data_IF_108567608219
#
_entry.id   IF_108567608219
#
_cell.length_a   1.000
_cell.length_b   1.000
_cell.length_c   1.000
_cell.angle_alpha   90.00
_cell.angle_beta   90.00
_cell.angle_gamma   90.00
#
_symmetry.space_group_name_H-M   'P 1'
#
loop_
_entity.id
_entity.type
_entity.pdbx_description
1 polymer ?
#
# COMPACT_ATOMS: atom_id res chain seq x y z
N UNK A 1 -3.30 2.61 15.65
CA UNK A 1 -2.98 3.41 14.28
C UNK A 1 -4.02 3.59 13.40
N UNK A 2 -4.75 4.90 12.80
CA UNK A 2 -5.47 4.71 11.77
C UNK A 2 -4.93 5.07 10.55
N UNK A 3 -5.06 4.89 9.10
CA UNK A 3 -4.87 5.40 7.86
C UNK A 3 -5.64 5.78 6.97
N UNK A 4 -5.77 6.92 6.59
CA UNK A 4 -6.43 7.63 5.47
C UNK A 4 -5.58 7.86 4.32
N UNK A 5 -6.40 8.03 3.37
CA UNK A 5 -5.73 8.16 1.59
C UNK A 5 -5.97 9.89 1.54
N UNK A 6 -5.10 10.34 1.30
CA UNK A 6 -5.14 11.63 0.98
C UNK A 6 -5.91 11.96 -0.84
N UNK A 7 -4.68 11.10 -1.56
CA UNK A 7 -4.90 11.56 -3.08
C UNK A 7 -6.47 10.57 -3.81
N UNK A 8 -6.78 11.50 -4.43
CA UNK A 8 -8.32 11.41 -5.06
C UNK A 8 -8.27 10.74 -6.74
N UNK A 9 -7.12 10.72 -7.26
CA UNK A 9 -6.72 10.65 -8.30
C UNK A 9 -5.47 9.24 -8.09
N UNK A 10 -6.60 7.80 -9.19
CA UNK A 10 -5.36 6.67 -8.63
C UNK A 10 -5.31 6.32 -10.07
N UNK A 11 -4.02 6.46 -10.72
CA UNK A 11 -3.89 6.28 -11.87
C UNK A 11 -3.73 4.41 -11.75
N UNK A 12 -4.11 3.53 -12.61
CA UNK A 12 -3.88 2.21 -12.39
C UNK A 12 -2.66 1.79 -13.22
N UNK A 13 -2.15 0.64 -12.62
CA UNK A 13 -0.76 0.51 -13.13
C UNK A 13 -0.35 -0.67 -13.97
N UNK A 14 -1.80 -1.10 -14.71
CA UNK A 14 -1.99 -1.82 -15.93
C UNK A 14 -3.09 -1.01 -16.35
N UNK A 15 -3.10 -1.18 -17.94
CA UNK A 15 -3.99 -0.55 -19.11
C UNK A 15 -4.89 -1.62 -19.38
N UNK A 16 -6.59 -1.28 -19.69
CA UNK A 16 -7.48 -2.31 -20.30
C UNK A 16 -6.67 -3.39 -21.59
N UNK A 17 -5.51 -2.45 -22.49
CA UNK A 17 -5.05 -2.86 -23.44
C UNK A 17 -3.92 -3.52 -23.46
N UNK A 18 -3.35 -2.76 -22.36
CA UNK A 18 -1.94 -3.91 -22.03
C UNK A 18 -2.44 -5.85 -21.20
N UNK A 19 -3.72 -5.41 -20.54
CA UNK A 19 -4.61 -6.77 -20.27
C UNK A 19 -4.90 -7.51 -21.25
N UNK A 20 -5.80 -6.93 -22.34
CA UNK A 20 -6.13 -7.44 -23.24
C UNK A 20 -5.25 -8.28 -24.87
N UNK A 21 -4.01 -7.55 -24.36
CA UNK A 21 -2.93 -8.26 -25.26
C UNK A 21 -2.66 -9.56 -24.51
N UNK A 22 -2.18 -9.14 -23.27
CA UNK A 22 -1.87 -10.41 -22.23
C UNK A 22 -2.74 -11.67 -22.36
N UNK A 23 -3.94 -11.40 -22.48
CA UNK A 23 -5.21 -12.60 -22.71
C UNK A 23 -5.25 -13.19 -24.27
N UNK A 24 -5.02 -12.07 -25.13
CA UNK A 24 -5.17 -12.22 -26.64
C UNK A 24 -6.94 -12.07 -26.58
N UNK A 25 -7.17 -11.04 -26.44
CA UNK A 25 -8.63 -10.63 -26.49
C UNK A 25 -9.02 -8.97 -27.52
N UNK A 26 -9.81 -9.14 -28.31
CA UNK A 26 -9.29 -8.30 -29.44
C UNK A 26 -10.81 -7.20 -29.44
N UNK A 27 -11.92 -7.57 -28.33
CA UNK A 27 -12.97 -6.80 -28.96
C UNK A 27 -13.12 -6.10 -27.61
N UNK A 28 -14.19 -5.13 -27.56
CA UNK A 28 -13.72 -3.94 -27.54
C UNK A 28 -15.24 -3.88 -26.00
N UNK A 29 -15.88 -5.14 -26.45
CA UNK A 29 -17.69 -5.15 -25.80
C UNK A 29 -17.36 -5.07 -24.08
N UNK A 30 -16.02 -5.48 -23.70
CA UNK A 30 -15.82 -5.71 -22.38
C UNK A 30 -14.74 -4.81 -21.41
N UNK A 31 -14.37 -3.96 -22.10
CA UNK A 31 -13.21 -2.94 -21.51
C UNK A 31 -13.96 -2.50 -19.96
N UNK A 32 -15.45 -2.07 -20.13
CA UNK A 32 -15.68 -1.57 -18.80
C UNK A 32 -15.42 -2.73 -17.81
N UNK A 33 -15.21 -3.98 -18.17
CA UNK A 33 -15.71 -4.99 -16.77
C UNK A 33 -13.78 -5.33 -16.65
N UNK A 34 -13.21 -5.78 -17.77
CA UNK A 34 -11.96 -5.28 -17.63
C UNK A 34 -11.13 -4.04 -17.00
N UNK A 35 -11.64 -3.24 -17.04
CA UNK A 35 -11.37 -2.04 -16.04
C UNK A 35 -11.78 -2.73 -14.67
N UNK A 36 -13.06 -2.65 -14.11
CA UNK A 36 -13.42 -2.77 -13.22
C UNK A 36 -12.18 -4.41 -12.52
N UNK A 37 -12.14 -5.14 -13.25
CA UNK A 37 -11.16 -6.46 -13.00
C UNK A 37 -9.79 -5.89 -12.09
N UNK A 38 -9.19 -5.14 -13.04
CA UNK A 38 -8.14 -4.42 -12.79
C UNK A 38 -8.00 -3.47 -11.18
N UNK A 39 -8.85 -2.84 -11.55
CA UNK A 39 -9.06 -1.78 -9.73
C UNK A 39 -9.45 -3.30 -8.66
N UNK A 40 -10.25 -3.87 -9.33
CA UNK A 40 -10.44 -5.52 -8.07
C UNK A 40 -9.20 -6.15 -7.91
N UNK A 41 -8.23 -6.71 -8.78
CA UNK A 41 -7.01 -7.22 -8.59
C UNK A 41 -5.81 -6.34 -7.87
N UNK A 42 -5.64 -5.27 -8.14
CA UNK A 42 -4.83 -4.29 -7.29
C UNK A 42 -5.07 -4.20 -6.27
N UNK A 43 -6.02 -3.88 -5.69
CA UNK A 43 -6.67 -3.79 -4.37
C UNK A 43 -6.38 -4.83 -3.78
N UNK A 44 -7.11 -6.07 -4.55
CA UNK A 44 -7.15 -7.50 -3.45
C UNK A 44 -5.09 -7.71 -3.31
N UNK A 45 -3.93 -7.39 -4.27
CA UNK A 45 -2.64 -7.53 -4.56
C UNK A 45 -2.35 -6.75 -3.53
N UNK A 46 -2.36 -5.38 -3.12
CA UNK A 46 -2.10 -4.05 -2.22
C UNK A 46 -2.28 -4.97 -1.29
N UNK A 47 -3.78 -5.24 -0.50
CA UNK A 47 -4.10 -5.84 0.68
C UNK A 47 -3.61 -6.94 0.91
N UNK A 48 -3.19 -7.87 0.15
CA UNK A 48 -2.46 -8.64 0.46
C UNK A 48 -0.97 -8.62 0.32
N UNK A 49 -0.36 -7.64 0.24
CA UNK A 49 1.54 -8.02 -0.19
C UNK A 49 2.11 -6.83 1.16
N UNK A 50 0.65 -5.64 1.40
CA UNK A 50 1.20 -4.72 2.08
C UNK A 50 1.93 -3.73 0.93
N UNK A 51 1.85 -3.82 -0.17
CA UNK A 51 2.68 -2.88 -1.19
C UNK A 51 1.86 -2.24 -1.70
N UNK A 52 1.83 -0.73 -2.31
CA UNK A 52 1.15 -0.01 -2.56
C UNK A 52 1.80 -0.04 -4.07
N UNK A 53 1.31 -0.81 -5.08
CA UNK A 53 1.19 -0.35 -6.29
C UNK A 53 1.11 0.55 -7.63
N UNK A 54 0.83 1.98 -6.69
CA UNK A 54 0.61 3.22 -7.50
C UNK A 54 0.65 4.04 -6.64
N UNK A 55 0.96 5.59 -6.92
CA UNK A 55 2.19 6.20 -5.77
C UNK A 55 0.87 7.17 -5.46
N UNK A 56 0.36 7.08 -3.97
CA UNK A 56 -0.75 8.10 -3.31
C UNK A 56 0.19 8.77 -2.47
N UNK A 57 -0.73 9.76 -1.50
CA UNK A 57 -0.60 10.59 -0.53
C UNK A 57 -1.72 9.68 0.73
N UNK A 58 -0.23 9.61 2.03
CA UNK A 58 -1.34 8.58 2.84
C UNK A 58 -0.98 9.76 3.76
N UNK A 59 -1.65 9.90 5.10
CA UNK A 59 -1.67 9.84 6.66
C UNK A 59 -2.14 9.28 7.16
N UNK A 60 -1.14 8.65 8.27
CA UNK A 60 -1.28 7.80 9.71
C UNK A 60 -1.37 8.34 10.50
N UNK A 61 -2.50 8.20 11.57
CA UNK A 61 -2.18 8.68 12.62
C UNK A 61 -1.81 7.45 14.11
N UNK A 62 -0.61 8.05 14.54
CA UNK A 62 0.08 7.33 15.39
C UNK A 62 -0.55 7.46 16.86
N UNK A 63 -0.42 6.75 17.81
CA UNK A 63 -0.65 7.08 19.62
C UNK A 63 0.87 6.35 20.08
N UNK A 64 0.92 6.55 21.16
CA UNK A 64 2.14 5.85 21.87
C UNK A 64 2.48 4.54 22.05
N UNK A 65 1.38 3.91 21.97
CA UNK A 65 1.21 2.49 22.13
C UNK A 65 1.39 1.97 20.96
N UNK A 66 1.81 2.51 19.53
CA UNK A 66 1.93 1.77 18.37
C UNK A 66 3.79 1.98 18.16
N UNK A 67 4.28 2.35 18.80
CA UNK A 67 5.96 2.51 18.95
C UNK A 67 6.70 1.26 19.53
N UNK A 68 7.58 1.08 18.90
CA UNK A 68 8.52 -0.45 18.92
C UNK A 68 9.06 0.12 20.42
N UNK A 69 9.54 -0.90 21.34
CA UNK A 69 10.47 -0.35 22.41
C UNK A 69 11.45 0.29 22.56
N UNK A 70 12.32 0.10 20.91
CA UNK A 70 13.23 1.70 20.80
C UNK A 70 12.47 2.73 20.32
N UNK A 71 11.24 3.23 20.42
CA UNK A 71 10.55 4.42 20.09
C UNK A 71 10.24 4.64 18.29
N UNK A 72 10.58 3.66 17.83
CA UNK A 72 10.10 3.97 16.16
C UNK A 72 8.94 3.56 15.73
N UNK A 73 8.10 4.33 14.93
CA UNK A 73 6.71 3.83 14.26
C UNK A 73 7.13 3.67 12.54
N UNK A 74 6.61 2.21 12.82
CA UNK A 74 6.44 1.32 11.36
C UNK A 74 5.26 2.33 10.35
N UNK A 75 5.54 2.63 9.55
CA UNK A 75 4.58 3.14 8.13
C UNK A 75 4.22 2.35 7.70
N UNK A 76 2.83 2.05 7.52
CA UNK A 76 1.69 1.12 7.29
C UNK A 76 1.77 0.86 5.63
N UNK A 77 2.67 1.45 4.48
CA UNK A 77 2.42 1.58 3.41
C UNK A 77 3.93 1.56 2.81
N UNK A 78 4.42 0.62 1.82
CA UNK A 78 5.20 0.41 1.39
C UNK A 78 5.23 0.24 -0.45
N UNK A 79 6.15 0.85 -1.00
CA UNK A 79 7.65 1.56 -0.43
C UNK A 79 6.96 3.17 -0.54
N UNK A 80 8.04 3.64 0.18
CA UNK A 80 7.41 5.15 0.81
C UNK A 80 8.47 5.74 -0.13
N UNK A 81 8.32 7.02 -0.66
CA UNK A 81 8.82 7.80 -1.74
C UNK A 81 9.98 8.47 -1.06
N UNK A 82 11.41 8.55 -1.38
CA UNK A 82 12.21 8.87 -0.66
C UNK A 82 12.52 10.45 -0.85
N UNK A 83 11.54 11.54 -1.49
CA UNK A 83 11.43 12.72 -1.52
C UNK A 83 10.39 13.63 -2.29
N UNK A 84 9.33 14.74 -1.60
CA UNK A 84 9.30 15.22 -0.32
C UNK A 84 8.77 14.48 0.68
N UNK A 85 8.77 13.53 1.16
CA UNK A 85 7.69 12.53 1.11
C UNK A 85 6.88 12.00 2.28
N UNK A 86 8.27 13.07 3.45
CA UNK A 86 7.47 12.45 4.97
C UNK A 86 7.20 13.68 5.84
N UNK A 87 6.52 13.95 6.32
CA UNK A 87 6.51 15.26 7.32
C UNK A 87 5.36 14.77 8.44
N UNK A 88 5.88 14.84 9.62
CA UNK A 88 5.67 14.61 11.26
C UNK A 88 5.05 16.04 11.58
N UNK A 89 3.76 15.96 12.73
CA UNK A 89 3.32 16.86 13.56
C UNK A 89 3.01 15.86 14.82
N UNK A 90 3.78 16.62 15.74
CA UNK A 90 2.79 15.92 17.21
C UNK A 90 2.36 16.84 17.61
N UNK A 91 0.99 16.32 18.19
CA UNK A 91 0.02 17.21 18.95
C UNK A 91 -0.27 18.55 18.00
N UNK A 92 -0.27 18.25 16.86
CA UNK A 92 -0.16 19.28 15.99
C UNK A 92 0.59 20.21 15.35
N UNK A 93 1.68 20.22 16.00
CA UNK A 93 2.92 20.98 15.50
C UNK A 93 4.52 19.85 14.76
N UNK A 94 4.51 20.66 13.82
CA UNK A 94 6.01 20.08 12.87
C UNK A 94 7.00 19.78 13.86
N UNK A 95 7.57 18.25 13.73
CA UNK A 95 8.43 18.58 13.87
C UNK A 95 10.16 17.55 13.39
N UNK A 96 10.80 17.43 13.51
CA UNK A 96 12.40 16.64 12.91
C UNK A 96 12.01 15.72 13.49
N UNK A 97 13.15 14.25 12.24
CA UNK A 97 12.72 12.76 12.56
C UNK A 97 13.86 11.95 12.02
N UNK A 98 14.24 11.25 12.61
CA UNK A 98 14.90 10.15 12.39
C UNK A 98 14.40 9.23 11.22
N UNK A 99 15.54 8.97 10.27
CA UNK A 99 14.44 7.47 9.52
C UNK A 99 15.26 6.40 9.41
N UNK A 100 14.91 4.98 9.25
CA UNK A 100 15.52 4.34 8.64
C UNK A 100 15.00 3.07 8.01
N UNK A 101 15.58 2.23 7.37
CA UNK A 101 14.78 0.97 6.61
C UNK A 101 14.49 1.64 4.81
N UNK A 102 15.25 0.17 4.66
CA UNK A 102 14.51 0.90 2.58
C UNK A 102 13.20 0.24 2.25
N UNK A 103 12.85 -1.08 2.84
CA UNK A 103 11.59 -1.94 2.46
C UNK A 103 10.75 -1.59 3.50
N UNK A 104 10.91 -1.53 4.71
CA UNK A 104 10.14 -1.06 5.90
C UNK A 104 10.42 0.55 6.32
N UNK A 105 9.85 1.33 6.51
CA UNK A 105 10.33 2.30 6.70
C UNK A 105 10.16 3.06 7.79
N UNK A 106 10.62 3.17 9.04
CA UNK A 106 10.30 3.32 10.61
C UNK A 106 10.87 4.97 10.45
N UNK A 107 9.84 5.26 11.30
CA UNK A 107 10.50 6.94 11.64
C UNK A 107 10.35 7.11 13.31
N UNK A 108 10.91 8.09 13.57
CA UNK A 108 11.30 8.41 14.88
C UNK A 108 11.68 10.13 15.23
N UNK A 109 10.59 10.46 15.94
CA UNK A 109 10.30 12.09 15.52
C UNK A 109 11.20 12.51 16.86
N UNK A 110 11.96 13.28 16.15
CA UNK A 110 13.27 14.13 17.23
C UNK A 110 12.75 14.78 18.41
N UNK A 111 12.99 14.89 19.97
CA UNK A 111 13.04 15.49 21.12
C UNK A 111 11.44 15.82 21.53
N UNK A 112 10.54 14.45 20.80
CA UNK A 112 9.26 14.11 21.63
C UNK A 112 8.71 13.56 22.90
N UNK A 113 9.86 12.18 23.07
CA UNK A 113 9.60 11.66 23.93
C UNK A 113 10.02 12.00 25.13
N UNK A 114 10.66 12.90 25.45
CA UNK A 114 11.06 13.30 26.82
C UNK A 114 10.56 14.33 27.20
N UNK A 115 9.92 15.52 26.87
CA UNK A 115 8.98 16.54 27.51
C UNK A 115 7.97 16.49 27.03
N UNK A 116 6.89 15.32 26.17
CA UNK A 116 5.20 15.52 27.03
C UNK A 116 5.10 15.35 28.96
N UNK A 117 5.78 16.52 29.48
CA UNK A 117 4.50 16.18 30.70
C UNK A 117 3.03 16.34 30.35
N UNK A 118 2.67 15.08 30.93
CA UNK A 118 1.21 14.85 31.57
C UNK A 118 0.53 16.28 31.77
N UNK A 119 -0.06 17.25 31.27
CA UNK A 119 -0.55 17.96 31.70
C UNK A 119 -1.37 17.79 32.36
N UNK A 120 -2.07 18.12 33.67
CA UNK A 120 -3.48 17.31 34.05
C UNK A 120 -4.83 17.29 33.67
N UNK A 121 -4.95 17.59 31.86
CA UNK A 121 -6.28 17.20 31.67
C UNK A 121 -5.77 16.56 30.33
N UNK A 122 -5.43 15.31 30.82
CA UNK A 122 -5.95 14.17 29.45
C UNK A 122 -5.73 14.31 28.26
N UNK A 123 -4.74 15.57 27.81
CA UNK A 123 -4.08 15.27 26.62
C UNK A 123 -3.55 13.87 26.01
N UNK A 124 -3.98 13.03 25.27
CA UNK A 124 -3.94 12.33 25.15
C UNK A 124 -2.66 12.61 23.37
N UNK A 125 -1.47 11.78 23.80
CA UNK A 125 -0.40 11.91 22.56
C UNK A 125 -0.83 11.58 21.04
N UNK A 126 -0.39 12.10 20.40
CA UNK A 126 -1.06 11.51 18.93
C UNK A 126 -0.37 11.88 18.05
N UNK A 127 0.41 11.54 16.80
CA UNK A 127 1.53 11.84 15.85
C UNK A 127 0.95 11.56 14.37
N UNK A 128 0.73 12.19 13.47
CA UNK A 128 0.30 12.28 12.59
C UNK A 128 1.74 12.09 11.65
N UNK A 129 1.64 11.34 10.61
CA UNK A 129 2.40 11.52 9.92
C UNK A 129 2.09 11.18 8.27
N UNK A 130 2.44 12.56 7.39
CA UNK A 130 1.59 12.57 6.64
C UNK A 130 3.24 12.16 5.51
N UNK A 131 2.52 11.23 4.54
CA UNK A 131 3.65 10.49 3.15
C UNK A 131 3.27 9.85 1.98
N UNK A 132 4.23 9.90 1.02
CA UNK A 132 3.85 9.32 -0.17
C UNK A 132 4.58 8.06 -0.20
N UNK A 133 3.41 6.93 -0.78
CA UNK A 133 4.26 5.52 -0.82
C UNK A 133 3.26 5.17 -2.32
N UNK A 134 4.08 4.20 -2.72
CA UNK A 134 3.61 3.41 -3.85
C UNK A 134 3.80 3.47 -5.13
N UNK A 135 4.73 2.62 -6.31
CA UNK A 135 5.80 2.86 -7.19
C UNK A 135 4.52 1.43 -7.64
N UNK A 136 4.99 1.87 -9.32
CA UNK A 136 4.73 0.64 -9.74
C UNK A 136 5.50 -0.19 -10.18
N UNK A 137 5.39 -1.76 -10.17
CA UNK A 137 6.60 -2.67 -10.33
C UNK A 137 5.85 -3.88 -10.98
N UNK A 138 6.89 -3.85 -12.43
CA UNK A 138 6.66 -4.82 -13.39
C UNK A 138 6.62 -6.15 -12.68
N UNK A 139 6.85 -6.62 -11.62
CA UNK A 139 5.78 -8.07 -11.19
C UNK A 139 4.51 -7.58 -10.28
N UNK A 140 4.31 -6.51 -10.30
CA UNK A 140 3.04 -5.98 -9.44
C UNK A 140 1.94 -6.30 -10.85
N UNK A 141 2.62 -5.63 -12.20
CA UNK A 141 1.65 -5.45 -12.94
C UNK A 141 1.48 -6.79 -13.76
N UNK A 142 2.40 -7.79 -13.93
CA UNK A 142 2.81 -8.73 -14.56
C UNK A 142 1.45 -10.20 -13.74
N UNK A 143 1.69 -9.66 -11.93
CA UNK A 143 0.53 -10.36 -10.99
C UNK A 143 -0.92 -9.88 -11.99
N UNK A 144 -1.23 -8.25 -11.43
CA UNK A 144 -2.70 -7.71 -11.99
C UNK A 144 -2.75 -8.19 -13.28
N UNK A 145 -2.26 -8.87 -14.27
CA UNK A 145 -2.75 -9.20 -15.60
C UNK A 145 -3.35 -10.56 -15.24
N UNK A 146 -1.93 -11.09 -14.52
CA UNK A 146 -2.49 -12.78 -14.18
C UNK A 146 -3.97 -13.18 -13.82
N UNK A 147 -4.23 -12.29 -12.48
CA UNK A 147 -5.13 -12.10 -11.75
C UNK A 147 -6.41 -12.20 -12.72
N UNK A 148 -6.43 -10.38 -13.52
CA UNK A 148 -7.67 -10.14 -14.08
C UNK A 148 -7.88 -11.40 -15.28
N UNK A 149 -6.56 -11.84 -15.74
CA UNK A 149 -7.16 -13.08 -16.90
C UNK A 149 -7.72 -14.32 -15.82
N UNK A 150 -7.35 -14.32 -15.21
CA UNK A 150 -8.31 -15.94 -14.25
C UNK A 150 -9.39 -15.61 -13.92
N UNK A 151 -9.92 -14.32 -13.74
CA UNK A 151 -10.74 -13.63 -13.07
C UNK A 151 -12.09 -13.47 -14.61
N UNK A 152 -11.56 -13.28 -15.63
CA UNK A 152 -12.27 -13.22 -16.80
C UNK A 152 -12.60 -14.67 -17.26
N UNK A 153 -11.69 -15.45 -17.46
CA UNK A 153 -11.67 -16.97 -17.33
C UNK A 153 -12.84 -17.72 -17.09
N UNK A 154 -13.10 -17.29 -15.46
CA UNK A 154 -13.90 -17.55 -14.69
C UNK A 154 -15.12 -16.99 -14.23
N UNK A 155 -15.39 -16.08 -14.79
CA UNK A 155 -16.57 -15.38 -14.47
C UNK A 155 -18.07 -15.68 -13.97
N UNK A 156 -18.43 -17.17 -14.83
CA UNK A 156 -19.41 -17.92 -13.83
C UNK A 156 -19.41 -18.61 -13.14
N UNK A 157 -17.91 -18.50 -12.14
CA UNK A 157 -18.04 -18.95 -10.68
C UNK A 157 -18.41 -17.67 -9.44
N UNK A 158 -18.83 -16.98 -9.92
CA UNK A 158 -18.64 -15.04 -9.35
C UNK A 158 -17.94 -14.09 -9.11
N UNK A 159 -16.66 -14.45 -10.37
CA UNK A 159 -15.87 -13.84 -10.40
C UNK A 159 -14.81 -13.59 -9.07
N UNK A 160 -14.69 -14.37 -7.83
CA UNK A 160 -14.19 -14.53 -6.79
C UNK A 160 -12.59 -14.57 -6.70
N UNK A 161 -12.01 -13.95 -6.43
CA UNK A 161 -10.52 -14.37 -6.62
C UNK A 161 -9.90 -15.47 -5.17
N UNK A 162 -10.02 -16.49 -5.98
CA UNK A 162 -9.25 -17.72 -5.64
C UNK A 162 -8.08 -17.94 -5.34
N UNK A 163 -7.18 -17.86 -4.41
CA UNK A 163 -5.84 -18.91 -4.30
C UNK A 163 -5.57 -20.29 -4.75
N UNK A 164 -6.59 -20.57 -4.93
CA UNK A 164 -6.54 -22.45 -4.83
C UNK A 164 -6.78 -22.36 -5.96
N UNK A 165 -7.21 -21.55 -6.67
CA UNK A 165 -7.12 -21.36 -8.76
C UNK A 165 -6.29 -20.64 -9.48
N UNK A 166 -5.34 -19.97 -8.62
CA UNK A 166 -4.24 -19.54 -9.04
C UNK A 166 -3.24 -20.09 -9.11
N UNK A 167 -2.80 -19.98 -10.89
CA UNK A 167 -1.00 -21.37 -11.06
C UNK A 167 -0.45 -20.93 -9.79
N UNK A 168 0.83 -22.17 -10.01
CA UNK A 168 1.85 -21.79 -8.64
C UNK A 168 2.75 -20.66 -9.22
N UNK A 169 2.79 -20.12 -10.27
CA UNK A 169 3.77 -19.41 -10.78
C UNK A 169 3.59 -17.87 -10.03
N UNK A 170 2.03 -17.81 -10.11
CA UNK A 170 1.44 -16.46 -10.40
C UNK A 170 1.40 -16.31 -8.57
N UNK A 171 1.19 -17.31 -7.41
CA UNK A 171 1.49 -17.33 -5.89
C UNK A 171 2.80 -17.48 -5.49
N UNK A 172 4.22 -17.56 -6.58
CA UNK A 172 5.09 -17.17 -6.47
C UNK A 172 5.67 -15.86 -5.99
N UNK A 173 5.04 -15.04 -7.33
CA UNK A 173 5.52 -13.67 -8.04
C UNK A 173 4.79 -12.93 -6.97
N UNK A 174 3.59 -13.63 -6.30
CA UNK A 174 2.69 -12.74 -5.02
C UNK A 174 3.51 -12.55 -3.91
N UNK A 175 4.31 -13.85 -3.32
CA UNK A 175 5.10 -14.16 -2.41
C UNK A 175 6.24 -13.25 -1.95
N UNK A 176 7.01 -13.00 -3.67
CA UNK A 176 8.48 -12.12 -3.86
C UNK A 176 7.48 -10.92 -3.77
N UNK A 177 6.48 -10.38 -3.65
CA UNK A 177 6.53 -8.84 -3.40
C UNK A 177 5.92 -8.66 -1.75
N UNK A 178 5.53 -9.67 -1.18
CA UNK A 178 5.15 -9.66 0.49
C UNK A 178 5.93 -8.83 1.34
N UNK A 179 5.77 -7.60 1.75
CA UNK A 179 7.03 -7.26 2.56
C UNK A 179 6.85 -7.93 4.34
N UNK A 180 5.66 -8.45 4.22
CA UNK A 180 5.48 -9.12 5.48
C UNK A 180 6.58 -10.41 5.45
N UNK A 181 6.85 -11.10 4.64
CA UNK A 181 7.87 -12.16 5.00
C UNK A 181 9.19 -11.66 5.04
N UNK A 182 9.58 -11.70 6.41
CA UNK A 182 10.87 -11.25 6.73
C UNK A 182 11.72 -11.78 6.07
N UNK A 183 12.74 -11.33 5.11
CA UNK A 183 14.05 -11.79 4.30
C UNK A 183 14.96 -10.86 4.43
#
# INVERSE_FOLDING_TARGET
>A
MDLTILSTEIKEPVTVVQVKDYMGYTEDDQDEIIFSMIRTARKWLEDRTGLSSVSKSYKAYFEKEDRDPDGWFELPVQPVLASPAITITVNGTSTTFQQKGLRKVLVKPDNVIGTLRIGATGTTWYMEVTFQAGETNRIAEECIKRIVSSMFNNREDGGEISLARMPYDTLRLIESLDTNTGL
#
